data_IF_562837060504
#
_entry.id   IF_562837060504
#
_cell.length_a   1.000
_cell.length_b   1.000
_cell.length_c   1.000
_cell.angle_alpha   90.00
_cell.angle_beta   90.00
_cell.angle_gamma   90.00
#
_symmetry.space_group_name_H-M   'P 1'
#
loop_
_entity.id
_entity.type
_entity.pdbx_description
1 polymer ?
#
# COMPACT_ATOMS: atom_id res chain seq x y z
N UNK A 1 3.67 -58.16 5.14
CA UNK A 1 2.92 -57.14 5.90
C UNK A 1 3.31 -56.07 6.73
N UNK A 2 3.45 -54.78 5.56
CA UNK A 2 4.08 -53.65 6.12
C UNK A 2 3.80 -52.22 5.27
N UNK A 3 2.36 -52.75 4.65
CA UNK A 3 1.94 -51.39 4.21
C UNK A 3 0.55 -50.42 4.48
N UNK A 4 -0.09 -51.00 5.42
CA UNK A 4 -0.86 -50.32 6.36
C UNK A 4 -0.47 -49.20 7.77
N UNK A 5 1.13 -49.07 7.88
CA UNK A 5 1.80 -48.61 8.99
C UNK A 5 1.81 -47.07 8.05
N UNK A 6 2.07 -46.98 7.07
CA UNK A 6 2.81 -45.72 6.32
C UNK A 6 1.41 -44.63 6.45
N UNK A 7 0.57 -45.17 5.91
CA UNK A 7 -0.57 -44.51 5.33
C UNK A 7 -1.19 -43.65 6.73
N UNK A 8 -0.59 -44.15 7.96
CA UNK A 8 -1.43 -43.63 9.33
C UNK A 8 -0.68 -42.28 9.72
N UNK A 9 0.23 -42.41 9.54
CA UNK A 9 1.08 -41.68 9.63
C UNK A 9 1.69 -40.19 8.88
N UNK A 10 1.28 -40.51 7.95
CA UNK A 10 1.03 -39.10 6.78
C UNK A 10 0.09 -38.35 7.19
N UNK A 11 -1.26 -39.47 7.51
CA UNK A 11 -2.61 -38.35 7.39
C UNK A 11 -2.42 -37.68 8.52
N UNK A 12 -1.75 -37.90 10.22
CA UNK A 12 -1.65 -37.20 11.44
C UNK A 12 -0.33 -35.52 11.29
N UNK A 13 0.53 -35.79 10.18
CA UNK A 13 1.37 -34.98 9.77
C UNK A 13 0.57 -34.09 9.67
N UNK A 14 -0.27 -34.43 8.26
CA UNK A 14 -1.18 -33.33 7.72
C UNK A 14 -2.28 -32.66 8.46
N UNK A 15 -2.72 -33.08 9.06
CA UNK A 15 -3.72 -32.31 10.36
C UNK A 15 -2.91 -31.72 11.65
N UNK A 16 -1.64 -32.26 11.50
CA UNK A 16 -1.34 -31.07 12.19
C UNK A 16 -0.56 -29.48 11.65
N UNK A 17 -0.40 -29.96 9.92
CA UNK A 17 -0.24 -28.50 9.57
C UNK A 17 -1.05 -27.26 9.38
N UNK A 18 -2.77 -27.98 9.15
CA UNK A 18 -3.28 -27.44 9.02
C UNK A 18 -3.77 -26.12 10.78
N UNK A 19 -3.85 -26.75 11.34
CA UNK A 19 -4.11 -25.61 12.91
C UNK A 19 -2.83 -24.67 12.96
N UNK A 20 -2.24 -24.46 12.26
CA UNK A 20 -0.88 -23.62 12.67
C UNK A 20 -1.58 -22.38 11.83
N UNK A 21 -1.97 -22.26 10.53
CA UNK A 21 -2.20 -21.95 9.26
C UNK A 21 -2.80 -20.67 9.47
N UNK A 22 -3.68 -20.54 10.60
CA UNK A 22 -4.75 -19.69 11.17
C UNK A 22 -4.56 -18.45 11.56
N UNK A 23 -3.34 -17.83 11.86
CA UNK A 23 -2.80 -17.15 13.19
C UNK A 23 -1.88 -16.05 12.14
N UNK A 24 -1.54 -16.41 11.21
CA UNK A 24 -0.64 -15.32 11.05
C UNK A 24 -0.62 -14.72 9.77
N UNK A 25 -1.38 -14.12 9.18
CA UNK A 25 -1.69 -13.50 7.74
C UNK A 25 -2.07 -12.41 7.83
N UNK A 26 -1.66 -11.56 9.42
CA UNK A 26 -2.07 -10.05 9.39
C UNK A 26 -0.46 -9.40 8.89
N UNK A 27 0.55 -9.96 9.88
CA UNK A 27 1.52 -9.26 9.60
C UNK A 27 2.21 -8.98 8.47
N UNK A 28 1.80 -10.03 7.08
CA UNK A 28 3.16 -9.54 5.95
C UNK A 28 2.45 -8.53 5.27
N UNK A 29 0.97 -7.91 5.18
CA UNK A 29 0.39 -6.98 4.56
C UNK A 29 0.63 -5.90 4.95
N UNK A 30 1.54 -5.28 5.65
CA UNK A 30 1.44 -4.25 6.27
C UNK A 30 3.01 -3.67 5.78
N UNK A 31 3.75 -4.43 5.86
CA UNK A 31 4.97 -4.21 5.20
C UNK A 31 5.10 -3.97 3.90
N UNK A 32 4.85 -4.84 3.24
CA UNK A 32 4.10 -4.60 1.91
C UNK A 32 3.58 -3.23 1.99
N UNK A 33 2.58 -2.99 2.40
CA UNK A 33 2.16 -1.75 2.15
C UNK A 33 2.54 -0.57 2.05
N UNK A 34 3.97 -0.38 3.11
CA UNK A 34 4.69 0.71 3.08
C UNK A 34 4.99 0.74 1.49
N UNK A 35 6.41 -0.50 1.23
CA UNK A 35 7.06 -0.67 0.25
C UNK A 35 6.58 0.02 -0.29
N UNK A 36 4.84 -0.27 -0.87
CA UNK A 36 4.01 0.06 -2.26
C UNK A 36 4.18 1.73 -2.72
N UNK A 37 3.62 2.04 -1.17
CA UNK A 37 3.62 3.46 -0.98
C UNK A 37 4.64 4.31 -1.31
N UNK A 38 5.74 3.81 -0.51
CA UNK A 38 6.99 4.41 -0.93
C UNK A 38 7.57 4.38 -2.19
N UNK A 39 7.13 3.20 -3.34
CA UNK A 39 7.46 3.52 -4.73
C UNK A 39 6.27 4.16 -4.92
N UNK A 40 4.94 4.25 -4.61
CA UNK A 40 4.72 5.33 -5.55
C UNK A 40 4.79 7.15 -5.12
N UNK A 41 4.88 6.88 -3.90
CA UNK A 41 5.42 8.49 -3.75
C UNK A 41 6.77 8.56 -4.45
N UNK A 42 7.53 7.98 -4.90
CA UNK A 42 8.91 8.58 -5.22
C UNK A 42 8.77 8.60 -7.11
N UNK A 43 7.36 8.12 -8.02
CA UNK A 43 7.27 7.97 -8.64
C UNK A 43 6.34 9.11 -8.92
N UNK A 44 5.82 9.76 -7.96
CA UNK A 44 4.93 11.13 -7.48
C UNK A 44 5.86 12.43 -7.78
N UNK A 45 6.71 12.00 -7.15
CA UNK A 45 8.02 13.03 -6.69
C UNK A 45 8.53 13.04 -8.26
N UNK A 46 8.79 11.90 -8.98
CA UNK A 46 9.54 12.00 -10.36
C UNK A 46 8.68 12.86 -11.55
N UNK A 47 7.35 13.08 -11.67
CA UNK A 47 6.45 12.88 -12.36
C UNK A 47 6.24 14.61 -12.13
N UNK A 48 5.90 14.92 -10.56
CA UNK A 48 5.89 16.50 -10.44
C UNK A 48 6.92 17.11 -10.76
N UNK A 49 8.28 16.52 -10.67
CA UNK A 49 9.88 17.22 -11.11
C UNK A 49 9.66 17.90 -12.82
N UNK A 50 9.13 16.51 -13.33
CA UNK A 50 9.25 16.32 -14.83
C UNK A 50 8.31 17.41 -15.49
N UNK A 51 7.21 17.77 -14.36
CA UNK A 51 6.11 18.56 -15.31
C UNK A 51 6.58 19.78 -15.62
N UNK A 52 7.24 20.72 -15.55
CA UNK A 52 7.46 21.99 -16.03
C UNK A 52 8.32 21.98 -17.33
N UNK A 53 9.09 21.20 -16.76
CA UNK A 53 9.44 21.30 -18.41
C UNK A 53 9.56 20.30 -19.95
N UNK A 54 8.64 19.43 -19.43
CA UNK A 54 7.41 18.65 -19.87
C UNK A 54 6.67 19.11 -21.31
N UNK A 55 6.98 18.10 -22.73
CA UNK A 55 5.83 19.22 -23.77
C UNK A 55 4.17 19.15 -23.63
N UNK A 56 3.85 19.63 -24.35
CA UNK A 56 2.09 19.54 -23.66
C UNK A 56 1.62 18.27 -24.13
N UNK A 57 2.01 17.34 -25.16
CA UNK A 57 1.59 15.98 -25.27
C UNK A 57 1.58 15.31 -24.09
N UNK A 58 3.06 15.58 -23.05
CA UNK A 58 3.64 14.75 -21.99
C UNK A 58 2.71 15.41 -20.64
N UNK A 59 2.55 16.10 -20.63
CA UNK A 59 2.11 17.72 -19.38
C UNK A 59 0.91 16.38 -19.48
N UNK A 60 -0.34 15.88 -20.84
CA UNK A 60 -1.40 15.35 -20.19
C UNK A 60 -1.21 13.69 -19.71
N UNK A 61 -0.07 13.17 -20.40
CA UNK A 61 0.20 12.00 -19.74
C UNK A 61 0.87 11.99 -18.37
N UNK A 62 1.76 12.83 -17.78
CA UNK A 62 1.92 13.17 -16.57
C UNK A 62 0.59 13.43 -15.68
N UNK A 63 -0.27 14.67 -15.88
CA UNK A 63 -1.70 14.24 -14.99
C UNK A 63 -2.09 13.11 -14.95
N UNK A 64 -2.40 12.30 -16.33
CA UNK A 64 -3.10 11.16 -15.97
C UNK A 64 -2.10 9.91 -15.17
N UNK A 65 -0.91 9.48 -15.49
CA UNK A 65 -0.37 8.85 -14.58
C UNK A 65 -0.16 9.53 -13.48
N UNK A 66 -0.12 10.75 -12.85
CA UNK A 66 -0.57 11.54 -11.12
C UNK A 66 -1.80 11.11 -11.09
N UNK A 67 -2.62 10.74 -11.85
CA UNK A 67 -4.07 10.35 -11.18
C UNK A 67 -4.04 8.85 -11.07
N UNK A 68 -3.70 8.21 -11.62
CA UNK A 68 -3.71 6.86 -11.74
C UNK A 68 -2.89 5.93 -9.94
N UNK A 69 -1.60 6.74 -10.03
CA UNK A 69 -0.88 6.67 -8.81
C UNK A 69 -1.86 6.86 -7.56
N UNK A 70 -2.26 8.26 -7.56
CA UNK A 70 -3.09 8.50 -6.38
C UNK A 70 -4.15 7.63 -5.72
N UNK A 71 -5.06 7.42 -7.15
CA UNK A 71 -6.36 6.66 -7.23
C UNK A 71 -5.87 4.95 -6.71
N UNK A 72 -4.59 4.38 -6.94
CA UNK A 72 -4.27 3.62 -6.40
C UNK A 72 -3.51 3.72 -4.77
N UNK A 73 -2.76 4.82 -4.83
CA UNK A 73 -1.89 4.97 -3.01
C UNK A 73 -2.94 5.64 -1.85
N UNK A 74 -3.83 6.36 -2.31
CA UNK A 74 -4.67 6.96 -1.43
C UNK A 74 -5.78 5.65 -0.62
N UNK A 75 -6.22 4.52 -0.92
CA UNK A 75 -6.48 3.72 -0.68
C UNK A 75 -5.77 2.63 0.25
N UNK A 76 -4.26 2.36 -0.08
CA UNK A 76 -3.51 2.05 0.52
C UNK A 76 -3.24 2.73 1.80
N UNK A 77 -2.92 4.11 1.76
CA UNK A 77 -2.49 4.43 2.59
C UNK A 77 -3.40 4.69 3.77
N UNK A 78 -4.86 4.76 3.79
CA UNK A 78 -5.58 4.63 4.38
C UNK A 78 -5.82 3.31 5.57
N UNK A 79 -5.26 2.45 4.55
CA UNK A 79 -5.43 0.96 5.28
C UNK A 79 -4.23 1.20 6.39
N UNK A 80 -2.85 1.24 5.41
CA UNK A 80 -1.45 1.35 6.40
C UNK A 80 -1.45 2.55 7.73
N UNK A 81 -2.19 3.47 7.56
CA UNK A 81 -2.64 4.06 8.54
C UNK A 81 -3.55 3.45 10.05
N UNK A 82 -4.40 2.87 9.28
CA UNK A 82 -5.31 2.51 10.05
C UNK A 82 -5.10 1.00 11.13
N UNK A 83 -3.81 1.13 11.05
CA UNK A 83 -3.26 -0.64 11.74
C UNK A 83 -3.87 0.31 13.44
N UNK A 84 -4.08 -0.66 14.24
CA UNK A 84 -4.71 -0.67 15.97
C UNK A 84 -3.12 -0.75 16.41
N UNK A 85 -3.14 -0.13 17.65
CA UNK A 85 -2.51 -0.62 18.65
C UNK A 85 -2.06 -1.75 19.18
N UNK A 86 -2.99 -2.31 19.43
CA UNK A 86 -3.13 -3.92 19.20
C UNK A 86 -1.93 -4.83 18.93
N UNK A 87 -1.23 -4.15 17.50
CA UNK A 87 -0.61 -4.92 15.90
C UNK A 87 0.79 -4.67 16.79
N UNK A 88 1.12 -3.87 18.14
CA UNK A 88 2.20 -3.88 18.23
C UNK A 88 3.01 -4.26 19.72
N UNK A 89 3.86 -5.07 19.65
CA UNK A 89 4.70 -5.52 20.89
C UNK A 89 4.36 -4.52 22.16
N UNK A 90 4.85 -3.10 22.29
CA UNK A 90 5.09 -2.28 23.26
C UNK A 90 4.46 -0.86 22.43
N UNK A 91 4.03 -0.14 23.42
CA UNK A 91 3.97 1.36 23.39
C UNK A 91 5.50 2.26 22.84
N UNK A 92 6.28 1.43 22.78
CA UNK A 92 7.18 2.34 22.62
C UNK A 92 7.19 2.51 20.32
N UNK A 93 7.07 0.80 20.19
CA UNK A 93 6.94 0.69 18.72
C UNK A 93 5.59 1.06 18.19
N UNK A 94 4.71 1.51 19.10
CA UNK A 94 3.59 1.92 18.51
C UNK A 94 3.65 3.35 18.64
N UNK A 95 3.81 3.92 19.37
CA UNK A 95 4.55 5.73 19.05
C UNK A 95 5.41 5.85 17.73
N UNK A 96 6.70 5.02 17.38
CA UNK A 96 7.53 5.41 16.63
C UNK A 96 6.34 5.03 14.96
N UNK A 97 5.63 3.73 15.52
CA UNK A 97 4.83 3.14 14.34
C UNK A 97 4.05 4.65 13.60
N UNK A 98 3.12 5.42 15.06
CA UNK A 98 2.35 6.22 14.94
C UNK A 98 3.30 7.72 13.69
N UNK A 99 4.14 8.30 14.23
CA UNK A 99 4.94 8.87 14.03
C UNK A 99 5.79 8.95 12.41
N UNK A 100 6.12 7.43 12.12
CA UNK A 100 6.17 7.28 10.72
C UNK A 100 5.04 7.46 10.04
N UNK A 101 4.34 6.82 10.36
CA UNK A 101 2.28 6.84 9.18
C UNK A 101 1.97 8.28 9.24
N UNK A 102 2.10 9.20 10.47
CA UNK A 102 1.87 10.84 10.29
C UNK A 102 2.98 11.52 9.29
N UNK A 103 4.14 11.36 9.28
CA UNK A 103 5.32 11.81 8.27
C UNK A 103 4.58 11.22 6.65
N UNK A 104 4.02 9.92 6.42
CA UNK A 104 3.86 9.52 5.19
C UNK A 104 2.67 9.57 4.78
N UNK A 105 1.89 10.04 5.94
CA UNK A 105 0.54 10.83 5.07
C UNK A 105 1.00 12.36 5.04
N UNK A 106 1.67 12.99 5.51
CA UNK A 106 2.15 14.25 5.10
C UNK A 106 2.81 14.74 3.89
N UNK A 107 3.93 13.47 3.91
CA UNK A 107 4.20 13.22 2.37
C UNK A 107 3.01 13.31 1.16
N UNK A 108 2.34 12.40 1.23
CA UNK A 108 0.88 12.19 0.11
C UNK A 108 0.44 13.32 0.40
N UNK A 109 -0.14 14.18 1.59
CA UNK A 109 -0.41 15.67 1.15
C UNK A 109 0.31 16.27 0.71
N UNK A 110 1.41 16.53 1.00
CA UNK A 110 2.41 17.70 0.25
C UNK A 110 2.72 17.19 -1.21
N UNK A 111 2.21 15.82 -1.89
CA UNK A 111 2.44 15.61 -2.97
C UNK A 111 1.08 15.76 -3.96
N UNK A 112 0.03 15.76 -3.38
CA UNK A 112 -1.25 15.98 -3.65
C UNK A 112 -1.08 17.82 -3.96
N UNK A 113 -0.73 18.35 -3.13
CA UNK A 113 -1.07 20.14 -3.07
C UNK A 113 -0.19 20.12 -4.57
N UNK A 114 1.11 19.42 -4.47
CA UNK A 114 2.05 19.87 -5.69
C UNK A 114 1.78 19.18 -6.44
N UNK A 115 0.80 18.53 -6.85
CA UNK A 115 0.64 17.78 -8.15
C UNK A 115 -0.48 18.34 -8.84
N UNK A 116 0.27 18.75 -10.71
CA UNK A 116 -0.81 19.66 -11.44
C UNK A 116 -1.97 18.57 -11.87
N UNK A 117 -2.35 17.36 -11.61
CA UNK A 117 -3.78 16.46 -11.30
C UNK A 117 -4.50 17.35 -10.46
N UNK A 118 -4.14 17.54 -9.05
CA UNK A 118 -5.41 18.31 -8.56
C UNK A 118 -5.69 19.88 -8.60
N UNK A 119 -5.02 20.38 -8.91
CA UNK A 119 -5.04 21.98 -9.67
C UNK A 119 -5.74 22.10 -11.27
N UNK A 120 -6.78 20.52 -11.57
CA UNK A 120 -6.98 20.53 -13.22
C UNK A 120 -8.43 19.79 -12.72
N UNK A 121 -9.53 20.74 -13.12
CA UNK A 121 -10.57 20.11 -12.72
C UNK A 121 -11.07 18.69 -13.56
N UNK A 122 -10.43 18.50 -14.36
CA UNK A 122 -10.77 17.83 -15.59
C UNK A 122 -9.56 16.03 -15.02
N UNK A 123 -9.32 16.30 -13.79
CA UNK A 123 -8.66 15.09 -13.14
C UNK A 123 -9.20 14.59 -12.01
N UNK A 124 -10.81 15.66 -11.68
CA UNK A 124 -11.81 14.86 -10.50
C UNK A 124 -12.88 14.19 -11.38
N UNK A 125 -13.21 14.65 -12.89
CA UNK A 125 -14.83 14.15 -12.94
C UNK A 125 -14.80 13.13 -13.66
N UNK A 126 -14.18 12.22 -14.12
CA UNK A 126 -14.39 10.82 -15.15
C UNK A 126 -14.56 9.74 -14.37
N UNK A 127 -15.50 10.06 -13.04
CA UNK A 127 -15.87 9.45 -12.06
C UNK A 127 -17.48 8.94 -12.03
N UNK A 128 -18.44 9.71 -12.94
CA UNK A 128 -19.83 9.71 -12.68
C UNK A 128 -20.33 9.41 -14.47
N UNK A 129 -19.79 8.62 -15.09
CA UNK A 129 -20.22 7.74 -15.99
C UNK A 129 -20.25 6.35 -16.30
N UNK A 130 -20.55 5.80 -15.23
CA UNK A 130 -21.18 4.22 -15.64
C UNK A 130 -22.36 3.93 -14.39
#
# INVERSE_FOLDING_TARGET
>A
MINRLFISMSLALGLLFAITSWADERHNGHSDDLLLLLKDKIKLQKLIKQYPDAASKQKKQIRVTQRALFKRALPRLKRYVAVPESQYPNMAMYHESLQSRAALMQDFADLMAQSQCLQDQTCQTEHSAH
#
